data_IF_954178167386
#
_entry.id   IF_954178167386
#
_cell.length_a   1.000
_cell.length_b   1.000
_cell.length_c   1.000
_cell.angle_alpha   90.00
_cell.angle_beta   90.00
_cell.angle_gamma   90.00
#
_symmetry.space_group_name_H-M   'P 1'
#
loop_
_entity.id
_entity.type
_entity.pdbx_description
1 polymer ?
#
# COMPACT_ATOMS: atom_id res chain seq x y z
N UNK A 1 9.73 -58.46 6.94
CA UNK A 1 10.59 -57.53 6.14
C UNK A 1 10.00 -56.55 5.92
N UNK A 2 10.70 -55.40 6.51
CA UNK A 2 9.38 -53.90 6.44
C UNK A 2 10.29 -53.23 4.98
N UNK A 3 9.34 -53.50 3.76
CA UNK A 3 9.85 -52.56 2.96
C UNK A 3 9.87 -51.52 3.16
N UNK A 4 11.52 -50.55 2.98
CA UNK A 4 11.44 -49.10 2.80
C UNK A 4 11.46 -48.68 1.72
N UNK A 5 10.61 -47.82 1.17
CA UNK A 5 10.27 -46.95 0.26
C UNK A 5 11.80 -46.50 -0.25
N UNK A 6 12.33 -46.63 -1.60
CA UNK A 6 13.14 -46.12 -1.71
C UNK A 6 12.83 -44.27 -1.93
N UNK A 7 13.39 -43.73 -1.78
CA UNK A 7 13.09 -42.22 -1.37
C UNK A 7 14.53 -42.08 -2.99
N UNK A 8 13.76 -41.58 -3.41
CA UNK A 8 14.21 -40.56 -5.06
C UNK A 8 15.20 -39.42 -4.91
N UNK A 9 16.64 -40.00 -4.86
CA UNK A 9 17.74 -38.92 -3.89
C UNK A 9 17.86 -37.35 -4.38
N UNK A 10 17.01 -37.35 -6.05
CA UNK A 10 17.44 -36.43 -6.89
C UNK A 10 16.42 -34.59 -6.55
N UNK A 11 15.65 -34.89 -5.66
CA UNK A 11 14.21 -34.50 -5.64
C UNK A 11 14.11 -33.54 -3.84
N UNK A 12 14.49 -34.44 -3.34
CA UNK A 12 15.04 -33.70 -2.25
C UNK A 12 15.14 -32.78 -1.91
N UNK A 13 14.96 -31.82 -0.87
CA UNK A 13 15.17 -30.61 -0.53
C UNK A 13 14.36 -29.37 0.51
N UNK A 14 14.55 -28.46 0.60
CA UNK A 14 13.84 -27.28 1.21
C UNK A 14 12.97 -26.35 0.28
N UNK A 15 12.01 -26.52 0.67
CA UNK A 15 10.80 -24.81 0.33
C UNK A 15 11.02 -24.12 1.54
N UNK A 16 11.57 -22.64 0.90
CA UNK A 16 11.67 -21.89 2.16
C UNK A 16 11.05 -20.72 1.78
N UNK A 17 10.09 -20.33 3.06
CA UNK A 17 9.34 -18.98 2.95
C UNK A 17 10.18 -17.87 3.55
N UNK A 18 10.56 -16.49 2.75
CA UNK A 18 10.98 -15.60 3.27
C UNK A 18 10.10 -13.94 3.94
N UNK A 19 10.80 -13.26 4.89
CA UNK A 19 9.99 -12.75 5.28
C UNK A 19 10.75 -11.18 4.56
N UNK A 20 10.29 -10.42 4.63
CA UNK A 20 11.44 -8.81 5.02
C UNK A 20 11.70 -8.63 6.13
N UNK A 21 13.02 -8.23 6.77
CA UNK A 21 13.55 -8.58 7.87
C UNK A 21 13.40 -6.90 8.08
N UNK A 22 13.78 -6.08 7.45
CA UNK A 22 13.72 -4.50 8.32
C UNK A 22 12.36 -3.99 8.29
N UNK A 23 11.32 -4.49 7.51
CA UNK A 23 9.54 -3.73 7.57
C UNK A 23 8.89 -4.56 7.41
N UNK A 24 7.95 -3.96 8.38
CA UNK A 24 6.69 -4.83 8.21
C UNK A 24 5.62 -5.06 6.81
N UNK A 25 6.12 -5.62 5.87
CA UNK A 25 5.11 -5.46 4.79
C UNK A 25 4.21 -7.17 4.55
N UNK A 26 3.09 -6.98 3.98
CA UNK A 26 2.85 -8.17 3.54
C UNK A 26 2.83 -8.86 2.24
N UNK A 27 4.48 -9.12 2.16
CA UNK A 27 5.17 -9.05 1.34
C UNK A 27 5.84 -10.54 1.74
N UNK A 28 6.32 -11.60 0.55
CA UNK A 28 6.96 -12.28 1.00
C UNK A 28 7.54 -12.93 -0.66
N UNK A 29 9.14 -13.79 -0.27
CA UNK A 29 9.55 -14.44 -1.25
C UNK A 29 9.05 -16.03 -1.10
N UNK A 30 8.94 -16.99 -1.92
CA UNK A 30 8.64 -18.19 -1.77
C UNK A 30 9.69 -18.89 -2.76
N UNK A 31 10.84 -19.67 -2.63
CA UNK A 31 11.84 -20.50 -3.13
C UNK A 31 12.34 -21.78 -2.34
N UNK A 32 12.84 -22.29 -3.66
CA UNK A 32 13.44 -23.79 -3.01
C UNK A 32 14.99 -24.04 -3.22
N UNK A 33 15.56 -24.76 -2.61
CA UNK A 33 16.92 -25.03 -2.63
C UNK A 33 16.93 -26.47 -2.32
N UNK A 34 18.48 -26.98 -2.55
CA UNK A 34 18.55 -28.34 -2.34
C UNK A 34 20.06 -28.39 -1.04
N UNK A 35 20.23 -27.12 -1.24
CA UNK A 35 21.25 -26.68 0.32
C UNK A 35 20.43 -26.06 1.65
N UNK A 36 21.28 -25.39 2.66
CA UNK A 36 21.04 -24.89 3.66
C UNK A 36 20.07 -23.41 3.21
N UNK A 37 18.75 -23.36 3.50
CA UNK A 37 17.86 -22.27 3.20
C UNK A 37 18.64 -20.82 3.90
N UNK A 38 19.19 -20.92 5.05
CA UNK A 38 20.16 -19.24 5.33
C UNK A 38 21.03 -19.56 4.40
N UNK A 39 21.57 -20.20 4.23
CA UNK A 39 22.51 -19.65 3.02
C UNK A 39 22.24 -18.94 1.90
N UNK A 40 21.06 -19.82 1.00
CA UNK A 40 20.08 -19.37 0.02
C UNK A 40 20.06 -17.94 0.50
N UNK A 41 19.23 -17.77 1.56
CA UNK A 41 18.76 -16.05 1.84
C UNK A 41 19.91 -15.11 1.89
N UNK A 42 21.34 -15.70 2.33
CA UNK A 42 22.51 -15.13 2.22
C UNK A 42 23.29 -14.25 1.15
N UNK A 43 22.94 -15.49 0.27
CA UNK A 43 23.04 -15.42 -1.27
C UNK A 43 22.29 -14.47 -1.82
N UNK A 44 20.85 -14.24 -1.56
CA UNK A 44 19.94 -13.53 -2.31
C UNK A 44 20.07 -12.24 -1.64
N UNK A 45 20.38 -11.79 -0.65
CA UNK A 45 20.89 -10.80 0.35
C UNK A 45 22.31 -9.75 -0.34
N UNK A 46 23.01 -10.71 -1.15
CA UNK A 46 24.14 -10.43 -1.19
C UNK A 46 23.81 -9.92 -3.19
N UNK A 47 22.91 -10.42 -3.70
CA UNK A 47 22.89 -10.59 -5.51
C UNK A 47 21.84 -9.24 -5.45
N UNK A 48 22.58 -8.72 -6.20
CA UNK A 48 22.12 -6.95 -6.70
C UNK A 48 20.71 -6.49 -7.20
N UNK A 49 19.74 -7.36 -6.27
CA UNK A 49 18.21 -6.72 -6.39
C UNK A 49 17.85 -6.46 -4.99
N UNK A 50 18.60 -5.18 -4.76
CA UNK A 50 18.21 -4.06 -3.46
C UNK A 50 16.69 -3.58 -3.08
N UNK A 51 15.81 -4.74 -3.54
CA UNK A 51 14.44 -4.11 -3.41
C UNK A 51 14.41 -4.60 -1.91
N UNK A 52 14.36 -5.38 -1.01
CA UNK A 52 14.17 -5.82 0.24
C UNK A 52 15.47 -7.04 0.77
N UNK A 53 15.97 -6.73 2.07
CA UNK A 53 16.68 -7.07 3.13
C UNK A 53 15.69 -8.39 3.52
N UNK A 54 15.87 -9.39 3.40
CA UNK A 54 15.10 -10.86 3.59
C UNK A 54 16.27 -11.77 4.71
N UNK A 55 14.71 -12.25 5.67
CA UNK A 55 15.15 -13.31 6.44
C UNK A 55 14.45 -14.36 6.10
N UNK A 56 15.00 -15.88 6.70
CA UNK A 56 14.32 -17.01 6.18
C UNK A 56 13.60 -17.17 7.51
N UNK A 57 11.70 -17.42 7.14
CA UNK A 57 10.69 -17.38 8.38
C UNK A 57 10.21 -19.05 8.62
N UNK A 58 10.71 -19.76 7.42
CA UNK A 58 9.65 -20.78 7.56
C UNK A 58 10.56 -22.07 6.48
N UNK A 59 10.71 -23.04 6.63
CA UNK A 59 11.26 -23.66 6.34
C UNK A 59 10.19 -25.38 5.89
N UNK A 60 10.08 -25.92 4.92
CA UNK A 60 9.62 -27.24 4.48
C UNK A 60 10.67 -27.89 3.68
N UNK A 61 11.21 -29.04 4.77
CA UNK A 61 11.50 -29.91 3.78
C UNK A 61 10.66 -30.89 3.45
N UNK A 62 11.39 -31.46 1.90
CA UNK A 62 10.24 -32.33 1.30
C UNK A 62 11.40 -33.53 0.33
N UNK A 63 10.54 -34.50 0.04
CA UNK A 63 10.89 -35.41 -0.78
C UNK A 63 10.96 -34.93 -1.95
N UNK A 64 10.08 -33.92 -2.86
CA UNK A 64 9.75 -33.66 -4.18
C UNK A 64 9.85 -31.59 -3.83
N UNK A 65 11.20 -31.32 -3.68
CA UNK A 65 11.40 -29.69 -3.42
C UNK A 65 10.41 -29.20 -4.11
N UNK A 66 11.41 -29.08 -5.89
CA UNK A 66 10.90 -28.59 -7.17
C UNK A 66 9.50 -28.67 -7.87
N UNK A 67 9.02 -30.11 -7.18
CA UNK A 67 7.38 -30.18 -7.80
C UNK A 67 6.36 -29.20 -6.67
N UNK A 68 7.03 -29.07 -5.87
CA UNK A 68 6.26 -28.82 -4.12
C UNK A 68 6.37 -27.00 -4.37
N UNK A 69 7.32 -26.16 -4.77
CA UNK A 69 7.53 -25.08 -4.72
C UNK A 69 6.80 -24.60 -6.10
N UNK A 70 6.65 -24.92 -7.38
CA UNK A 70 6.13 -25.09 -8.46
C UNK A 70 4.38 -25.34 -8.15
N UNK A 71 3.84 -26.24 -7.42
CA UNK A 71 2.32 -26.51 -6.71
C UNK A 71 1.80 -25.02 -6.00
N UNK A 72 3.07 -24.65 -5.11
CA UNK A 72 2.67 -23.61 -3.91
C UNK A 72 2.62 -22.31 -4.80
N UNK A 73 3.52 -21.84 -5.73
CA UNK A 73 3.63 -20.95 -6.71
C UNK A 73 2.05 -20.59 -7.60
N UNK A 74 1.98 -21.98 -8.39
CA UNK A 74 0.63 -22.25 -9.27
C UNK A 74 -0.58 -21.56 -8.40
N UNK A 75 -0.59 -21.98 -7.58
CA UNK A 75 -1.67 -22.03 -6.27
C UNK A 75 -1.98 -20.52 -5.88
N UNK A 76 -1.14 -19.70 -5.57
CA UNK A 76 -0.57 -18.54 -5.01
C UNK A 76 -0.37 -17.44 -6.08
N UNK A 77 -0.54 -17.93 -7.28
CA UNK A 77 -0.28 -17.10 -8.58
C UNK A 77 -0.84 -15.43 -8.65
N UNK A 78 -2.20 -15.87 -8.11
CA UNK A 78 -3.18 -14.44 -7.52
C UNK A 78 -2.35 -13.61 -6.87
N UNK A 79 -1.85 -13.83 -5.93
CA UNK A 79 -0.67 -12.94 -5.22
C UNK A 79 0.50 -12.95 -6.09
N UNK A 80 0.63 -13.56 -6.68
CA UNK A 80 2.23 -13.47 -7.26
C UNK A 80 2.02 -11.69 -8.23
N UNK A 81 3.40 -11.16 -7.80
CA UNK A 81 3.38 -9.91 -8.27
C UNK A 81 3.78 -10.46 -10.26
N UNK A 82 3.95 -9.81 -11.07
CA UNK A 82 4.26 -9.37 -12.29
C UNK A 82 5.46 -9.23 -12.53
N UNK A 83 6.51 -10.69 -12.96
CA UNK A 83 7.62 -10.10 -13.21
C UNK A 83 8.59 -10.35 -12.57
N UNK A 84 8.14 -10.85 -11.18
CA UNK A 84 8.69 -10.86 -9.68
C UNK A 84 8.64 -12.35 -9.10
N UNK A 85 9.29 -12.59 -8.23
CA UNK A 85 9.34 -13.93 -7.37
C UNK A 85 8.78 -13.64 -6.14
N UNK A 86 7.64 -12.61 -5.75
CA UNK A 86 6.87 -11.98 -4.96
C UNK A 86 5.67 -12.16 -4.59
N UNK A 87 5.43 -12.44 -3.49
CA UNK A 87 3.89 -12.64 -2.89
C UNK A 87 3.42 -11.80 -2.45
N UNK A 88 2.09 -11.08 -2.86
CA UNK A 88 1.45 -10.24 -1.93
C UNK A 88 0.81 -10.26 -0.96
N UNK A 89 0.98 -11.50 0.34
CA UNK A 89 1.06 -12.17 1.52
C UNK A 89 1.78 -12.05 2.44
N UNK A 90 1.96 -12.46 3.66
CA UNK A 90 2.95 -12.46 4.83
C UNK A 90 3.18 -14.01 4.48
N UNK A 91 4.52 -13.96 5.39
CA UNK A 91 5.41 -15.38 5.39
C UNK A 91 4.50 -16.45 5.90
N UNK A 92 3.74 -15.82 7.35
CA UNK A 92 2.48 -16.77 7.84
C UNK A 92 1.79 -16.97 7.14
N UNK A 93 1.03 -16.39 6.40
CA UNK A 93 -0.09 -16.99 5.25
C UNK A 93 0.42 -18.00 4.16
N UNK A 94 1.49 -17.36 3.69
CA UNK A 94 2.20 -18.15 2.59
C UNK A 94 2.70 -19.62 3.53
N UNK A 95 2.96 -20.07 4.61
CA UNK A 95 3.33 -21.20 5.58
C UNK A 95 1.93 -21.71 5.26
N UNK A 96 1.04 -21.05 5.85
CA UNK A 96 -0.17 -21.79 6.26
C UNK A 96 -0.90 -22.33 5.03
N UNK A 97 -1.03 -21.90 3.73
CA UNK A 97 -1.41 -22.33 2.91
C UNK A 97 -0.04 -23.74 1.70
N UNK A 98 0.78 -23.72 1.88
CA UNK A 98 1.77 -24.43 1.89
C UNK A 98 1.73 -25.90 2.77
N UNK A 99 1.67 -25.39 4.24
CA UNK A 99 1.11 -26.59 5.05
C UNK A 99 -0.11 -27.51 4.60
N UNK A 100 -1.36 -26.39 4.45
CA UNK A 100 -2.68 -27.39 3.93
C UNK A 100 -2.13 -28.29 2.88
N UNK A 101 -1.35 -27.35 1.78
CA UNK A 101 -1.38 -28.16 0.75
C UNK A 101 -0.20 -29.53 0.69
N UNK A 102 0.39 -29.67 1.27
CA UNK A 102 1.28 -30.28 1.38
C UNK A 102 0.67 -31.61 1.93
N UNK A 103 -0.27 -31.45 3.26
CA UNK A 103 -1.03 -32.17 3.74
C UNK A 103 -2.42 -33.15 3.11
N UNK A 104 -2.68 -32.27 1.84
CA UNK A 104 -3.18 -32.48 0.82
C UNK A 104 -2.58 -33.53 -0.08
N UNK A 105 -1.23 -33.74 -0.39
CA UNK A 105 -0.42 -34.37 -1.34
C UNK A 105 -0.64 -35.64 -1.08
N UNK A 106 -0.88 -36.42 -1.83
CA UNK A 106 -0.47 -38.49 -1.95
C UNK A 106 1.45 -38.84 -1.99
N UNK A 107 1.88 -37.74 -3.10
CA UNK A 107 3.28 -37.70 -3.98
C UNK A 107 4.16 -37.31 -3.38
N UNK A 108 4.06 -36.33 -2.58
CA UNK A 108 5.01 -35.59 -2.10
C UNK A 108 4.85 -35.41 -0.41
N UNK A 109 6.25 -35.48 0.39
CA UNK A 109 6.08 -36.57 1.78
C UNK A 109 7.21 -35.21 2.09
N UNK A 110 6.81 -34.67 3.54
CA UNK A 110 7.09 -34.07 4.66
C UNK A 110 8.60 -34.88 4.78
N UNK A 111 10.01 -34.54 4.86
CA UNK A 111 10.74 -35.31 6.06
C UNK A 111 11.78 -34.08 7.16
N UNK A 112 12.22 -35.02 7.83
CA UNK A 112 13.05 -33.81 9.06
C UNK A 112 13.26 -32.35 8.30
N UNK A 113 13.26 -31.64 9.02
CA UNK A 113 13.67 -29.86 8.59
C UNK A 113 15.46 -29.70 9.09
N UNK A 114 16.08 -29.35 8.36
CA UNK A 114 17.37 -28.51 9.53
C UNK A 114 16.72 -27.64 10.47
N UNK A 115 17.19 -27.34 11.38
CA UNK A 115 17.00 -26.72 12.82
C UNK A 115 16.78 -25.88 11.96
N UNK A 116 16.28 -24.32 12.43
CA UNK A 116 16.73 -23.05 12.01
C UNK A 116 16.52 -22.45 13.65
N UNK A 117 18.13 -21.96 13.73
CA UNK A 117 18.30 -21.22 15.00
C UNK A 117 16.70 -20.28 15.21
N UNK A 118 16.82 -20.55 16.75
CA UNK A 118 15.61 -19.54 17.51
C UNK A 118 15.84 -17.89 17.05
N UNK A 119 16.91 -17.40 16.46
CA UNK A 119 17.08 -16.07 16.07
C UNK A 119 15.64 -15.39 15.23
N UNK A 120 15.71 -16.43 14.55
CA UNK A 120 14.62 -16.16 13.65
C UNK A 120 12.59 -15.95 13.81
N UNK A 121 12.52 -16.52 14.82
CA UNK A 121 11.24 -16.93 15.62
C UNK A 121 11.11 -15.42 16.08
N UNK A 122 11.00 -14.21 16.06
CA UNK A 122 10.00 -13.43 16.94
C UNK A 122 8.88 -14.22 16.95
N UNK A 123 8.17 -14.49 18.46
CA UNK A 123 7.34 -15.39 18.43
C UNK A 123 6.14 -14.43 18.63
N UNK A 124 5.25 -13.77 17.34
CA UNK A 124 3.81 -13.51 17.31
C UNK A 124 3.38 -14.48 18.02
N UNK A 125 3.13 -13.71 19.45
CA UNK A 125 1.65 -14.53 20.12
C UNK A 125 0.40 -15.14 19.48
N UNK A 126 0.40 -16.09 19.82
CA UNK A 126 -0.81 -16.80 19.03
C UNK A 126 -2.30 -16.05 18.29
N UNK A 127 -2.33 -14.94 18.96
CA UNK A 127 -3.31 -14.11 18.59
C UNK A 127 -3.05 -13.38 16.99
N UNK A 128 -2.27 -13.60 16.60
CA UNK A 128 -1.83 -13.00 15.10
C UNK A 128 -1.82 -13.99 13.63
N UNK A 129 -2.81 -15.05 13.63
CA UNK A 129 -3.29 -15.58 12.64
C UNK A 129 -4.17 -14.13 12.05
N UNK A 130 -3.50 -13.90 11.08
CA UNK A 130 -3.93 -12.52 10.43
C UNK A 130 -4.91 -13.08 9.30
N UNK A 131 -6.35 -12.63 9.29
CA UNK A 131 -7.41 -13.05 8.27
C UNK A 131 -7.50 -11.94 6.71
N UNK A 132 -7.85 -12.21 5.60
CA UNK A 132 -8.00 -11.33 4.52
C UNK A 132 -8.67 -10.29 5.15
N UNK A 133 -8.28 -8.83 4.26
CA UNK A 133 -9.17 -7.25 4.83
C UNK A 133 -10.86 -7.67 4.48
N UNK A 134 -11.38 -7.76 5.61
CA UNK A 134 -12.91 -7.93 6.02
C UNK A 134 -13.46 -8.48 6.38
N UNK A 135 -13.11 -8.26 8.02
CA UNK A 135 -14.02 -9.20 9.18
C UNK A 135 -13.25 -9.47 10.27
N UNK A 136 -14.95 -9.06 11.33
CA UNK A 136 -14.90 -9.29 12.71
C UNK A 136 -14.05 -7.64 13.12
N UNK A 137 -14.80 -6.77 13.51
CA UNK A 137 -14.32 -5.65 14.25
C UNK A 137 -14.75 -4.29 13.62
N UNK A 138 -14.91 -4.26 12.30
CA UNK A 138 -14.74 -3.35 11.57
C UNK A 138 -16.19 -2.96 10.86
N UNK A 139 -16.69 -4.22 11.23
CA UNK A 139 -18.44 -4.36 10.82
C UNK A 139 -19.20 -3.38 10.94
N UNK A 140 -19.14 -1.86 11.95
CA UNK A 140 -19.32 -0.71 12.11
C UNK A 140 -19.57 -0.03 10.85
N UNK A 141 -18.12 -0.17 10.09
CA UNK A 141 -17.87 0.76 8.80
C UNK A 141 -18.81 0.80 7.64
N UNK A 142 -19.03 -0.88 7.63
CA UNK A 142 -19.68 -1.89 6.56
C UNK A 142 -20.50 -0.96 5.50
N UNK A 143 -21.33 -0.16 6.22
CA UNK A 143 -22.61 0.47 5.75
C UNK A 143 -22.36 1.82 4.84
N UNK A 144 -20.91 2.79 5.70
CA UNK A 144 -20.57 3.65 5.09
C UNK A 144 -19.74 3.11 4.19
N UNK A 145 -18.91 2.40 3.76
CA UNK A 145 -18.23 1.78 2.61
C UNK A 145 -19.33 1.07 1.84
N UNK A 146 -20.10 0.90 2.09
CA UNK A 146 -21.16 0.40 1.04
C UNK A 146 -21.96 2.11 0.81
N UNK A 147 -22.29 2.85 1.11
CA UNK A 147 -22.39 4.52 0.65
C UNK A 147 -21.67 4.41 -0.39
N UNK A 148 -20.59 4.43 -0.17
CA UNK A 148 -19.42 4.68 -0.95
C UNK A 148 -19.35 4.27 -2.62
N UNK A 149 -19.07 2.80 -2.29
CA UNK A 149 -19.08 1.95 -3.85
C UNK A 149 -20.77 1.96 -4.13
N UNK A 150 -22.01 2.28 -3.63
CA UNK A 150 -23.30 1.94 -4.22
C UNK A 150 -23.34 3.38 -4.54
N UNK A 151 -23.23 4.63 -4.15
CA UNK A 151 -23.33 5.98 -4.85
C UNK A 151 -22.65 6.12 -6.17
N UNK A 152 -21.11 5.87 -5.96
CA UNK A 152 -19.93 5.89 -6.99
C UNK A 152 -20.13 5.08 -8.20
N UNK A 153 -20.85 3.98 -7.90
CA UNK A 153 -21.16 3.05 -9.10
C UNK A 153 -19.39 1.95 -9.10
N UNK A 154 -19.00 1.95 -8.11
CA UNK A 154 -17.78 1.56 -8.00
C UNK A 154 -17.18 0.03 -7.43
N UNK A 155 -16.38 -0.71 -8.26
CA UNK A 155 -16.41 -1.73 -7.06
C UNK A 155 -15.76 -1.90 -5.56
N UNK A 156 -14.64 -0.97 -5.53
CA UNK A 156 -13.96 -0.24 -4.34
C UNK A 156 -12.79 -1.06 -4.19
N UNK A 157 -11.82 -0.25 -4.19
CA UNK A 157 -10.50 -1.12 -4.18
C UNK A 157 -9.50 -0.61 -2.73
N UNK A 158 -10.00 -1.71 -1.70
CA UNK A 158 -9.24 -1.64 -0.47
C UNK A 158 -7.82 -1.02 -0.38
N UNK A 159 -7.65 -0.28 0.50
CA UNK A 159 -5.95 0.51 1.11
C UNK A 159 -6.07 0.23 2.71
N UNK A 160 -4.97 0.16 2.49
CA UNK A 160 -4.56 0.18 4.67
C UNK A 160 -3.76 -0.35 4.98
N UNK A 161 -2.97 -0.92 5.73
CA UNK A 161 -2.29 -2.10 6.31
C UNK A 161 -3.35 -2.98 7.39
N UNK A 162 -3.05 -4.06 7.43
CA UNK A 162 -3.76 -4.64 8.96
C UNK A 162 -2.83 -4.43 10.13
N UNK A 163 -3.74 -3.66 11.35
CA UNK A 163 -3.00 -3.43 12.47
C UNK A 163 -2.91 -1.96 12.23
N UNK A 164 -3.13 -1.32 11.66
CA UNK A 164 -2.91 0.40 11.10
C UNK A 164 -4.28 0.56 11.27
N UNK A 165 -4.37 2.04 12.21
CA UNK A 165 -5.83 2.49 12.84
C UNK A 165 -6.17 2.91 11.18
N UNK A 166 -5.24 3.18 10.35
CA UNK A 166 -6.24 3.51 8.88
C UNK A 166 -6.54 2.79 7.17
N UNK A 167 -7.41 2.30 7.45
CA UNK A 167 -8.00 1.57 5.87
C UNK A 167 -9.31 2.47 5.34
N UNK A 168 -9.35 2.22 4.03
CA UNK A 168 -10.27 2.50 3.52
C UNK A 168 -10.72 1.77 1.58
N UNK A 169 -11.39 2.08 0.87
CA UNK A 169 -11.39 2.14 -0.16
C UNK A 169 -11.53 2.92 -1.91
N UNK A 170 -11.04 2.90 -2.35
CA UNK A 170 -10.77 3.86 -3.37
C UNK A 170 -11.72 3.10 -4.87
N UNK A 171 -11.84 4.38 -5.84
CA UNK A 171 -12.44 3.94 -7.08
C UNK A 171 -11.21 2.88 -7.99
N UNK A 172 -10.72 2.69 -7.88
CA UNK A 172 -9.56 2.57 -8.38
C UNK A 172 -8.96 3.20 -9.69
N UNK A 173 -9.79 4.47 -10.17
CA UNK A 173 -9.45 5.19 -11.64
C UNK A 173 -8.08 5.10 -11.47
N UNK A 174 -7.32 5.96 -12.49
CA UNK A 174 -5.81 6.00 -13.02
C UNK A 174 -6.07 7.62 -13.19
N UNK A 175 -5.29 8.54 -12.31
CA UNK A 175 -4.84 9.52 -12.56
C UNK A 175 -5.59 10.08 -11.08
N UNK A 176 -6.71 11.07 -11.13
CA UNK A 176 -7.52 11.10 -9.88
C UNK A 176 -8.83 10.33 -9.53
N UNK A 177 -8.15 10.08 -7.96
CA UNK A 177 -9.41 8.91 -7.68
C UNK A 177 -9.65 9.65 -6.35
N UNK A 178 -11.86 9.15 -6.55
CA UNK A 178 -12.39 8.99 -4.76
C UNK A 178 -11.25 8.02 -4.51
N UNK A 179 -11.64 8.66 -2.84
CA UNK A 179 -11.32 7.68 -1.70
C UNK A 179 -12.15 7.78 -0.49
N UNK A 180 -12.56 6.81 -0.12
CA UNK A 180 -12.88 7.04 1.43
C UNK A 180 -11.84 6.28 2.61
N UNK A 181 -11.60 7.08 3.48
CA UNK A 181 -10.65 6.61 4.36
C UNK A 181 -11.06 6.66 5.88
N UNK A 182 -11.48 5.53 6.41
CA UNK A 182 -11.45 5.66 8.31
C UNK A 182 -9.78 5.84 9.05
N UNK A 183 -10.24 5.94 10.19
CA UNK A 183 -9.02 6.42 11.16
C UNK A 183 -9.74 5.55 12.51
N UNK A 184 -9.69 4.39 12.96
CA UNK A 184 -10.18 3.90 13.71
C UNK A 184 -9.81 4.22 15.60
N UNK A 185 -8.70 5.58 15.47
CA UNK A 185 -8.75 6.58 16.49
C UNK A 185 -8.13 7.58 15.92
N UNK A 186 -9.00 8.64 15.55
CA UNK A 186 -10.25 9.18 16.86
C UNK A 186 -11.58 8.89 16.52
N UNK A 187 -11.64 7.35 15.29
CA UNK A 187 -12.70 7.38 14.92
C UNK A 187 -13.60 8.46 13.88
N UNK A 188 -12.56 9.11 13.02
CA UNK A 188 -12.97 9.42 11.72
C UNK A 188 -12.89 8.88 10.08
N UNK A 189 -13.71 9.69 9.67
CA UNK A 189 -14.58 8.96 8.21
C UNK A 189 -14.19 10.21 7.12
N UNK A 190 -13.26 10.04 6.52
CA UNK A 190 -12.87 11.16 5.24
C UNK A 190 -13.27 10.67 3.84
N UNK A 191 -13.91 11.67 3.33
CA UNK A 191 -14.01 11.54 1.75
C UNK A 191 -12.88 12.26 1.53
N UNK A 192 -12.39 11.81 0.33
CA UNK A 192 -11.11 12.27 -0.37
C UNK A 192 -11.07 12.28 -2.35
N UNK A 193 -10.32 13.29 -2.11
CA UNK A 193 -10.04 13.20 -3.77
C UNK A 193 -8.19 13.40 -4.27
N UNK A 194 -7.85 12.17 -4.09
CA UNK A 194 -6.32 12.08 -4.75
C UNK A 194 -5.92 11.80 -6.46
N UNK A 195 -4.63 12.47 -6.05
CA UNK A 195 -3.68 12.63 -7.48
C UNK A 195 -2.47 12.22 -7.13
N UNK A 196 -2.08 11.18 -7.49
CA UNK A 196 -0.94 10.23 -6.93
C UNK A 196 0.40 10.63 -7.99
N UNK A 197 1.86 11.17 -7.45
CA UNK A 197 2.45 10.67 -7.85
C UNK A 197 3.21 9.52 -8.68
N UNK A 198 2.28 8.18 -9.15
CA UNK A 198 2.85 7.32 -9.84
C UNK A 198 2.77 7.59 -11.42
N UNK A 199 3.72 6.69 -11.62
CA UNK A 199 3.39 6.60 -13.19
C UNK A 199 2.36 6.49 -14.28
N UNK A 200 1.49 7.18 -14.39
CA UNK A 200 0.87 7.48 -15.00
C UNK A 200 1.26 8.00 -16.66
N UNK A 201 0.19 7.20 -17.70
CA UNK A 201 0.62 7.91 -18.79
C UNK A 201 0.34 9.84 -18.87
N UNK A 202 1.00 10.44 -19.22
CA UNK A 202 1.08 11.73 -19.23
C UNK A 202 1.74 12.44 -17.51
N UNK A 203 1.91 11.55 -16.66
CA UNK A 203 2.10 12.32 -15.61
C UNK A 203 0.76 13.19 -14.95
N UNK A 204 -0.23 12.73 -14.85
CA UNK A 204 -1.51 14.00 -14.05
C UNK A 204 -0.96 14.67 -13.31
N UNK A 205 -0.25 14.57 -12.04
CA UNK A 205 -0.06 15.28 -11.10
C UNK A 205 1.32 16.60 -11.13
N UNK A 206 2.26 16.08 -12.46
CA UNK A 206 3.24 17.66 -12.91
C UNK A 206 2.46 18.17 -13.43
N UNK A 207 1.84 17.52 -14.81
CA UNK A 207 0.31 18.35 -15.45
C UNK A 207 -0.48 19.67 -14.62
N UNK A 208 -0.50 19.10 -13.22
CA UNK A 208 -1.97 19.68 -12.82
C UNK A 208 -0.39 21.13 -11.79
N UNK A 209 0.22 20.51 -11.37
CA UNK A 209 1.24 21.35 -10.34
C UNK A 209 1.95 22.17 -11.96
N UNK A 210 2.04 22.15 -12.83
CA UNK A 210 2.53 22.69 -13.65
C UNK A 210 1.07 23.72 -14.27
N UNK A 211 0.30 23.40 -14.71
CA UNK A 211 -0.34 24.12 -15.10
C UNK A 211 -1.47 25.35 -13.42
N UNK A 212 -1.16 24.73 -12.59
CA UNK A 212 -1.68 25.78 -11.42
C UNK A 212 -0.61 26.93 -11.41
N UNK A 213 0.62 26.39 -11.67
CA UNK A 213 1.76 27.65 -11.17
C UNK A 213 1.95 28.32 -12.47
N UNK A 214 1.21 28.20 -13.37
CA UNK A 214 1.20 29.09 -14.36
C UNK A 214 0.46 30.13 -14.78
N UNK A 215 -0.98 29.48 -14.52
CA UNK A 215 -2.66 29.74 -14.25
C UNK A 215 -3.20 29.78 -12.89
N UNK A 216 -2.74 29.79 -11.76
CA UNK A 216 -3.46 29.78 -10.42
C UNK A 216 -4.75 29.82 -10.21
N UNK A 217 -5.71 28.85 -10.12
CA UNK A 217 -7.20 28.93 -9.99
C UNK A 217 -7.62 28.56 -9.04
N UNK A 218 -7.24 28.44 -7.81
CA UNK A 218 -7.49 27.63 -6.28
C UNK A 218 -8.59 28.42 -5.89
N UNK A 219 -8.01 29.95 -5.56
CA UNK A 219 -9.48 30.76 -5.12
C UNK A 219 -10.74 31.15 -5.66
N UNK A 220 -10.82 30.23 -7.78
CA UNK A 220 -11.83 30.54 -8.21
C UNK A 220 -12.55 28.95 -7.86
N UNK A 221 -12.15 27.69 -7.56
CA UNK A 221 -12.54 26.72 -6.82
C UNK A 221 -13.32 27.27 -5.51
N UNK A 222 -12.36 27.73 -4.72
CA UNK A 222 -12.74 28.19 -3.56
C UNK A 222 -14.02 28.70 -3.48
N UNK A 223 -14.18 29.58 -4.10
CA UNK A 223 -15.71 30.77 -4.52
C UNK A 223 -16.41 29.85 -4.84
N UNK A 224 -16.66 28.56 -5.47
CA UNK A 224 -17.89 27.22 -5.49
C UNK A 224 -17.85 26.62 -4.30
N UNK A 225 -17.30 26.60 -3.27
CA UNK A 225 -17.20 25.65 -2.03
C UNK A 225 -17.79 26.26 -0.96
N UNK A 226 -19.29 25.97 -0.41
CA UNK A 226 -20.08 26.85 0.84
C UNK A 226 -19.26 26.60 1.90
N UNK A 227 -18.27 25.90 2.25
CA UNK A 227 -17.43 26.02 3.23
C UNK A 227 -15.96 25.15 3.21
N UNK A 228 -15.09 26.10 3.02
CA UNK A 228 -13.45 25.93 2.81
C UNK A 228 -12.78 24.91 4.04
N UNK A 229 -13.13 25.82 5.28
CA UNK A 229 -12.72 25.61 6.55
C UNK A 229 -12.64 24.05 6.97
N UNK A 230 -13.95 23.15 6.37
CA UNK A 230 -14.32 22.05 6.23
C UNK A 230 -12.80 20.55 5.68
N UNK A 231 -12.65 21.77 4.43
CA UNK A 231 -11.88 21.03 3.62
C UNK A 231 -10.50 21.11 4.15
N UNK A 232 -9.87 19.84 3.98
CA UNK A 232 -8.28 19.79 4.46
C UNK A 232 -7.48 19.44 3.05
N UNK A 233 -6.96 20.01 2.28
CA UNK A 233 -5.42 19.96 1.40
C UNK A 233 -4.63 19.53 2.02
N UNK A 234 -4.16 18.44 1.25
CA UNK A 234 -2.55 17.81 1.65
C UNK A 234 -1.84 17.51 0.52
N UNK A 235 -0.34 18.55 0.64
CA UNK A 235 0.41 18.20 -0.14
C UNK A 235 1.74 16.97 -0.04
N UNK A 236 1.76 15.55 -0.04
CA UNK A 236 2.55 14.78 0.45
C UNK A 236 3.93 14.78 -0.19
N UNK A 237 5.42 14.25 0.52
CA UNK A 237 6.33 13.87 -0.10
C UNK A 237 6.03 12.29 0.32
N UNK A 238 5.43 11.35 -0.93
CA UNK A 238 5.80 9.92 -1.17
C UNK A 238 7.27 9.41 -1.07
N UNK A 239 7.89 8.99 -0.81
CA UNK A 239 9.38 8.42 -0.56
C UNK A 239 9.16 6.94 -1.07
N UNK A 240 9.37 6.24 -2.03
CA UNK A 240 9.49 5.76 -2.47
C UNK A 240 10.48 4.01 -2.36
N UNK A 241 10.19 3.02 -2.10
CA UNK A 241 11.00 2.05 -2.29
C UNK A 241 10.30 0.50 -2.82
N UNK A 242 10.13 1.03 -4.18
CA UNK A 242 9.69 -0.05 -5.31
C UNK A 242 8.20 0.41 -5.17
N UNK A 243 7.50 -0.22 -4.78
CA UNK A 243 6.08 -0.52 -4.38
C UNK A 243 5.39 0.23 -3.09
N UNK A 244 6.55 0.14 -1.75
CA UNK A 244 6.39 0.65 -0.96
C UNK A 244 6.41 2.09 -0.80
N UNK A 245 5.58 2.68 0.30
CA UNK A 245 5.98 4.21 0.61
C UNK A 245 6.32 4.34 2.08
N UNK A 246 7.30 3.99 2.35
CA UNK A 246 8.21 4.57 3.95
C UNK A 246 7.27 5.72 4.42
N UNK A 247 7.42 5.72 5.77
CA UNK A 247 6.99 7.07 6.40
C UNK A 247 8.34 7.77 6.44
N UNK A 248 8.49 9.57 6.33
CA UNK A 248 9.23 9.60 6.11
C UNK A 248 9.37 10.79 6.98
N UNK A 249 10.38 11.99 7.52
CA UNK A 249 9.76 13.01 8.79
C UNK A 249 9.32 14.13 7.51
N UNK A 250 9.75 14.29 6.60
CA UNK A 250 10.02 15.10 5.62
C UNK A 250 8.59 15.26 4.84
N UNK A 251 7.75 14.50 5.39
CA UNK A 251 6.21 13.40 4.70
C UNK A 251 5.31 14.92 4.30
N UNK A 252 5.27 15.98 5.11
CA UNK A 252 4.36 16.67 4.73
C UNK A 252 4.75 18.13 3.64
N UNK A 253 4.31 18.05 2.43
CA UNK A 253 5.27 19.56 2.10
C UNK A 253 4.29 20.96 2.38
N UNK A 254 5.21 21.84 2.64
CA UNK A 254 4.28 22.68 3.76
C UNK A 254 4.68 22.70 5.23
N UNK A 255 5.05 21.85 5.56
CA UNK A 255 5.65 21.26 6.95
C UNK A 255 3.88 20.88 7.64
N UNK A 256 2.55 20.85 6.71
CA UNK A 256 1.65 20.29 8.31
C UNK A 256 0.49 20.20 6.79
N UNK A 257 -0.84 20.10 7.07
CA UNK A 257 -1.75 19.92 6.63
C UNK A 257 -2.54 21.25 6.39
N UNK A 258 -2.90 21.82 5.51
CA UNK A 258 -3.73 23.04 5.83
C UNK A 258 -5.45 23.03 4.90
N UNK A 259 -5.95 24.00 5.80
CA UNK A 259 -7.35 23.94 5.94
C UNK A 259 -7.49 25.22 4.33
N UNK A 260 -8.69 24.62 3.30
CA UNK A 260 -8.59 25.19 2.38
C UNK A 260 -8.79 26.91 2.57
N UNK A 261 -9.57 27.41 3.68
CA UNK A 261 -9.78 28.52 3.70
C UNK A 261 -8.55 29.59 3.98
N UNK A 262 -7.45 28.79 4.74
CA UNK A 262 -5.84 29.06 4.93
C UNK A 262 -5.06 29.32 3.85
N UNK A 263 -5.46 29.03 2.51
CA UNK A 263 -4.26 29.03 1.56
C UNK A 263 -4.80 30.27 0.65
N UNK A 264 -4.07 30.92 0.78
CA UNK A 264 -3.78 32.44 -0.33
C UNK A 264 -3.30 31.96 -1.79
N UNK A 265 -3.10 32.49 -2.62
CA UNK A 265 -2.60 32.34 -3.38
C UNK A 265 -0.68 32.43 -3.50
N UNK A 266 -0.24 33.11 -2.69
CA UNK A 266 1.15 33.36 -2.35
C UNK A 266 1.29 31.68 -1.45
N UNK A 267 1.16 31.12 -0.51
CA UNK A 267 1.32 30.02 0.00
C UNK A 267 0.41 28.68 -1.21
N UNK A 268 0.09 28.98 -1.97
CA UNK A 268 -0.84 28.23 -2.65
C UNK A 268 0.75 28.11 -3.72
N UNK A 269 1.23 28.67 -4.49
CA UNK A 269 2.54 28.81 -5.06
C UNK A 269 3.73 28.19 -4.27
N UNK A 270 4.03 28.40 -2.74
CA UNK A 270 5.18 27.83 -2.20
C UNK A 270 4.77 26.26 -2.27
N UNK A 271 3.42 25.76 -1.98
CA UNK A 271 3.55 24.94 -1.68
C UNK A 271 3.46 23.69 -3.49
N UNK A 272 3.19 24.66 -4.23
CA UNK A 272 3.09 24.17 -5.73
C UNK A 272 4.87 23.87 -5.85
N UNK A 273 5.71 25.08 -5.81
CA UNK A 273 7.04 24.75 -5.59
C UNK A 273 7.83 23.64 -5.03
N UNK A 274 7.80 23.27 -4.03
CA UNK A 274 7.96 22.18 -3.41
C UNK A 274 7.36 20.88 -3.72
N UNK A 275 6.09 20.92 -4.11
CA UNK A 275 5.54 20.21 -4.68
C UNK A 275 6.41 19.46 -6.11
N UNK A 276 6.64 20.97 -6.84
CA UNK A 276 7.94 20.40 -8.28
C UNK A 276 9.23 19.64 -8.06
N UNK A 277 9.14 20.43 -6.97
CA UNK A 277 11.25 19.74 -6.44
C UNK A 277 10.60 18.34 -6.34
N UNK A 278 10.17 17.48 -5.78
CA UNK A 278 9.57 16.50 -5.45
C UNK A 278 9.80 15.35 -7.14
N UNK A 279 9.54 16.15 -8.57
CA UNK A 279 9.71 15.56 -9.98
C UNK A 279 11.07 15.71 -10.31
N UNK A 280 11.15 14.78 -10.84
CA UNK A 280 12.65 14.72 -11.77
C UNK A 280 12.71 15.71 -12.92
N UNK A 281 13.09 17.20 -13.24
CA UNK A 281 13.56 18.30 -13.82
C UNK A 281 13.98 17.89 -15.04
N UNK A 282 15.13 16.78 -14.73
CA UNK A 282 15.54 16.66 -16.34
C UNK A 282 14.71 15.72 -17.09
N UNK A 283 13.42 15.20 -16.74
CA UNK A 283 12.41 14.38 -17.67
C UNK A 283 11.23 15.25 -17.57
N UNK A 284 11.54 16.63 -17.94
CA UNK A 284 10.14 17.99 -17.56
C UNK A 284 9.14 17.09 -16.73
N UNK A 285 10.16 17.14 -15.76
CA UNK A 285 9.20 16.64 -14.40
C UNK A 285 8.21 15.63 -14.38
N UNK A 286 7.97 14.73 -15.55
CA UNK A 286 7.85 13.45 -15.77
C UNK A 286 8.54 12.53 -15.31
N UNK A 287 8.76 12.18 -13.92
CA UNK A 287 9.62 12.04 -13.05
C UNK A 287 9.67 11.71 -11.39
N UNK A 288 9.96 10.65 -11.42
CA UNK A 288 10.55 10.80 -9.90
C UNK A 288 11.60 11.78 -9.23
N UNK A 289 11.88 12.34 -8.38
CA UNK A 289 13.12 13.17 -7.99
C UNK A 289 13.74 12.46 -6.77
N UNK A 290 14.81 12.06 -7.12
CA UNK A 290 15.95 11.80 -5.94
C UNK A 290 16.12 12.62 -5.04
N UNK A 291 15.42 12.61 -3.22
CA UNK A 291 15.85 13.50 -2.70
C UNK A 291 16.52 12.70 -1.54
N UNK A 292 17.19 13.16 -0.27
CA UNK A 292 17.65 12.86 0.61
C UNK A 292 16.26 13.04 1.84
N UNK A 293 15.99 12.12 2.22
CA UNK A 293 14.75 11.56 3.36
C UNK A 293 15.36 11.19 4.40
N UNK A 294 14.01 11.20 5.40
CA UNK A 294 14.81 10.99 6.83
C UNK A 294 13.78 9.60 7.34
N UNK A 295 13.84 8.64 6.64
CA UNK A 295 13.10 7.55 6.58
C UNK A 295 12.81 7.29 8.19
N UNK A 296 11.07 7.57 8.70
CA UNK A 296 11.33 7.07 10.68
C UNK A 296 10.45 5.54 10.25
N UNK A 297 11.04 4.88 11.20
CA UNK A 297 10.38 3.67 12.32
C UNK A 297 9.69 3.95 13.46
N UNK A 298 9.70 2.93 13.98
CA UNK A 298 8.91 3.00 15.45
C UNK A 298 10.03 3.22 16.70
N UNK A 299 11.61 2.67 16.25
CA UNK A 299 12.83 3.22 16.80
C UNK A 299 13.84 3.99 16.46
N UNK A 300 13.78 4.21 15.56
CA UNK A 300 14.90 5.13 14.22
C UNK A 300 14.10 6.26 12.96
N UNK A 301 14.85 6.95 13.04
CA UNK A 301 15.53 8.26 12.01
C UNK A 301 16.43 7.95 11.37
N UNK A 302 16.46 7.85 9.83
CA UNK A 302 17.04 7.56 9.05
C UNK A 302 17.15 8.04 8.11
N UNK A 303 18.22 8.96 7.88
CA UNK A 303 18.67 9.16 6.52
C UNK A 303 18.96 8.87 4.92
N UNK A 304 18.14 8.57 4.33
CA UNK A 304 18.33 7.57 3.18
C UNK A 304 18.28 8.41 1.67
N UNK A 305 18.81 8.03 0.59
CA UNK A 305 18.48 8.60 -0.75
C UNK A 305 17.73 7.58 -1.40
N UNK A 306 16.01 8.58 -1.50
CA UNK A 306 15.31 8.09 -2.17
C UNK A 306 14.31 8.44 -3.26
N UNK A 307 13.50 7.23 -4.09
CA UNK A 307 13.18 8.33 -5.08
C UNK A 307 11.52 8.75 -4.95
N UNK A 308 11.23 10.13 -5.00
CA UNK A 308 10.14 11.06 -4.20
C UNK A 308 9.13 11.54 -5.39
N UNK A 309 8.00 11.53 -4.63
CA UNK A 309 7.10 12.53 -5.79
C UNK A 309 5.96 12.93 -5.29
N UNK A 310 5.43 13.58 -5.55
CA UNK A 310 4.22 14.54 -4.35
C UNK A 310 3.13 13.83 -4.87
N UNK A 311 2.06 14.02 -3.68
CA UNK A 311 0.79 13.23 -3.59
C UNK A 311 -0.25 14.30 -3.42
N UNK A 312 -1.33 14.83 -3.97
CA UNK A 312 -1.94 15.88 -3.31
C UNK A 312 -3.56 15.01 -3.16
N UNK A 313 -3.94 15.28 -1.75
CA UNK A 313 -5.01 14.49 -1.06
C UNK A 313 -5.58 15.71 -0.70
N UNK A 314 -7.28 16.07 -0.99
CA UNK A 314 -7.92 16.72 -0.66
C UNK A 314 -8.99 16.50 -0.22
N UNK A 315 -9.18 16.52 1.30
CA UNK A 315 -10.55 15.36 1.82
C UNK A 315 -11.43 16.49 2.78
N UNK A 316 -12.59 15.89 3.07
CA UNK A 316 -13.47 16.22 4.24
C UNK A 316 -14.17 15.51 5.10
N UNK A 317 -14.58 15.73 6.06
CA UNK A 317 -15.05 14.71 7.02
C UNK A 317 -16.29 14.50 6.96
N UNK A 318 -16.96 13.17 6.88
CA UNK A 318 -18.29 12.71 6.60
C UNK A 318 -18.41 12.72 8.21
N UNK A 319 -19.25 13.69 8.25
CA UNK A 319 -20.13 13.50 9.69
C UNK A 319 -21.09 12.68 10.46
N UNK A 320 -20.49 11.54 10.66
CA UNK A 320 -20.85 10.10 11.09
C UNK A 320 -20.60 9.73 12.22
N UNK A 321 -21.02 9.15 13.36
CA UNK A 321 -20.22 8.13 14.07
C UNK A 321 -21.14 6.86 13.62
N UNK A 322 -20.32 5.95 12.89
CA UNK A 322 -20.79 4.34 12.51
C UNK A 322 -21.40 3.44 13.96
N UNK A 323 -20.68 3.95 15.22
CA UNK A 323 -22.03 3.14 16.42
C UNK A 323 -23.18 4.15 16.29
N UNK A 324 -23.19 5.53 16.20
CA UNK A 324 -24.79 5.91 16.62
C UNK A 324 -25.93 5.81 15.62
N UNK A 325 -25.25 6.06 14.53
CA UNK A 325 -25.50 6.40 13.04
C UNK A 325 -25.44 5.34 12.33
N UNK A 326 -26.38 4.63 12.76
CA UNK A 326 -26.82 2.80 11.44
C UNK A 326 -27.23 2.93 10.33
N UNK A 327 -28.28 3.61 10.47
CA UNK A 327 -29.60 3.96 9.13
C UNK A 327 -28.89 4.34 8.13
N UNK A 328 -29.07 3.62 7.14
CA UNK A 328 -28.80 3.94 5.45
C UNK A 328 -28.76 5.13 5.23
N UNK A 329 -30.18 5.77 5.81
CA UNK A 329 -30.51 7.25 5.04
C UNK A 329 -29.48 8.37 5.49
N UNK A 330 -29.52 8.26 6.72
CA UNK A 330 -28.57 9.08 7.80
C UNK A 330 -27.04 8.79 6.86
N UNK A 331 -26.34 7.46 6.78
CA UNK A 331 -25.10 7.69 6.22
C UNK A 331 -25.06 7.93 4.89
N UNK A 332 -26.21 7.42 3.80
CA UNK A 332 -26.20 8.15 2.39
C UNK A 332 -26.22 9.62 2.20
N UNK A 333 -27.28 10.51 3.38
CA UNK A 333 -27.59 11.55 3.31
C UNK A 333 -25.85 12.03 3.74
N UNK A 334 -25.05 11.79 5.07
CA UNK A 334 -24.08 12.53 5.21
C UNK A 334 -22.61 12.37 3.98
N UNK A 335 -22.75 11.16 3.33
CA UNK A 335 -21.85 10.99 2.03
C UNK A 335 -22.40 11.89 1.23
N UNK A 336 -23.39 12.12 0.59
CA UNK A 336 -23.92 13.07 -0.51
C UNK A 336 -23.75 14.24 -0.01
N UNK A 337 -23.78 14.73 0.98
CA UNK A 337 -23.27 15.87 1.61
C UNK A 337 -21.22 16.05 1.92
N UNK A 338 -20.87 15.19 1.62
CA UNK A 338 -19.43 15.21 1.70
C UNK A 338 -19.11 15.20 0.20
N UNK A 339 -19.62 14.31 -0.51
CA UNK A 339 -19.42 14.23 -1.95
C UNK A 339 -20.06 15.39 -2.44
N UNK A 340 -21.09 16.31 -2.44
CA UNK A 340 -21.17 17.36 -3.11
C UNK A 340 -20.68 18.57 -2.73
N UNK A 341 -19.70 18.73 -1.52
CA UNK A 341 -18.88 19.20 -1.19
C UNK A 341 -17.48 19.56 -2.03
N UNK A 342 -17.17 17.99 -1.70
CA UNK A 342 -15.39 17.46 -2.49
C UNK A 342 -15.55 17.59 -4.51
N UNK A 343 -17.02 17.46 -4.86
CA UNK A 343 -17.61 17.85 -6.58
C UNK A 343 -16.78 18.48 -7.29
N UNK A 344 -17.09 20.19 -6.92
CA UNK A 344 -15.88 21.01 -7.79
C UNK A 344 -14.25 21.12 -7.53
N UNK A 345 -13.80 20.28 -6.18
CA UNK A 345 -12.64 20.11 -6.01
C UNK A 345 -11.86 18.73 -6.97
N UNK A 346 -13.07 17.62 -7.26
CA UNK A 346 -12.79 16.56 -7.94
C UNK A 346 -12.85 17.13 -9.75
N UNK A 347 -13.82 18.38 -10.04
CA UNK A 347 -13.96 18.00 -11.60
C UNK A 347 -12.91 19.05 -11.80
N UNK A 348 -12.49 20.14 -10.90
CA UNK A 348 -11.02 20.95 -11.23
C UNK A 348 -9.93 20.18 -11.36
N UNK A 349 -9.54 19.38 -10.43
CA UNK A 349 -8.29 18.50 -10.66
C UNK A 349 -8.51 17.65 -11.66
N UNK A 350 -9.36 16.92 -11.72
CA UNK A 350 -9.68 16.21 -13.10
C UNK A 350 -9.55 16.66 -14.39
N UNK A 351 -10.24 17.63 -14.76
CA UNK A 351 -10.19 19.29 -15.77
C UNK A 351 -8.43 19.52 -15.78
N UNK A 352 -7.90 19.72 -14.72
CA UNK A 352 -6.58 20.25 -14.64
C UNK A 352 -5.32 19.16 -15.18
N UNK A 353 -6.00 18.15 -14.47
CA UNK A 353 -4.58 17.05 -14.36
C UNK A 353 -4.63 16.12 -16.04
N UNK A 354 -5.69 16.50 -16.55
CA UNK A 354 -6.02 15.81 -17.88
C UNK A 354 -5.39 17.14 -19.10
N UNK A 355 -5.38 18.48 -18.68
CA UNK A 355 -5.29 19.26 -19.90
C UNK A 355 -3.74 19.07 -20.85
N UNK A 356 -4.23 19.16 -21.72
CA UNK A 356 -2.71 18.47 -22.62
C UNK A 356 -2.01 19.79 -22.44
N UNK A 357 -0.50 19.24 -22.77
CA UNK A 357 0.62 19.92 -23.20
C UNK A 357 -0.33 20.64 -24.56
N UNK A 358 -0.51 21.77 -24.62
CA UNK A 358 0.09 22.36 -25.88
C UNK A 358 0.95 23.03 -25.70
#
# INVERSE_FOLDING_TARGET
MSTMAQVQDGFTGNVYILEVKDLDLPVCKIGMTKKDPMVRCAEINKSSTGDFLWSVRYVLAVDDCIRFESLIHRTLERYRQKGREFFQLTADEAYGHAKTMLAQQSDIKEIPAPSIPPATLAKRTKDNIRRPIGMKGDEEYAPILYSFVSRLGVKGRPFGQVGKPHFGLSDGYKGVQWNIAIDRDPREIYLGVNLEGMKYSGWPIATFIQFEMARPNLEEIKAEIGNPDRILLILSRDAWQVHARPTIVEQHIGGRRHKLSEIDPALWLELLSEARECLDASKNFRGRSKQLVTVRTATDETPRMMDVSPHLTVQTKIDVDPKRDYDQATLNSAFDGAYAELKPIHDWVSRVAKSNSN
#
